data_IF_173518469472
#
_entry.id   IF_173518469472
#
_cell.length_a   1.000
_cell.length_b   1.000
_cell.length_c   1.000
_cell.angle_alpha   90.00
_cell.angle_beta   90.00
_cell.angle_gamma   90.00
#
_symmetry.space_group_name_H-M   'P 1'
#
loop_
_entity.id
_entity.type
_entity.pdbx_description
1 polymer ?
#
# COMPACT_ATOMS: atom_id res chain seq x y z
N UNK A 1 -9.16 -0.49 14.64
CA UNK A 1 -10.67 -0.04 14.17
C UNK A 1 -10.58 0.25 12.54
N UNK A 2 -11.55 -0.35 12.16
CA UNK A 2 -11.60 -0.23 10.38
C UNK A 2 -11.84 1.18 9.98
N UNK A 3 -12.60 1.93 10.52
CA UNK A 3 -12.98 3.43 10.68
C UNK A 3 -11.09 4.13 10.73
N UNK A 4 -10.60 3.53 11.12
CA UNK A 4 -8.98 4.71 11.24
C UNK A 4 -8.57 4.44 9.95
N UNK A 5 -8.23 3.30 9.39
CA UNK A 5 -7.95 3.32 8.15
C UNK A 5 -8.55 4.11 6.80
N UNK A 6 -9.97 3.77 6.96
CA UNK A 6 -10.82 4.70 6.09
C UNK A 6 -10.58 5.94 6.04
N UNK A 7 -10.64 6.74 6.88
CA UNK A 7 -10.43 8.07 7.58
C UNK A 7 -8.65 8.46 7.00
N UNK A 8 -8.34 7.69 6.79
CA UNK A 8 -6.46 8.17 6.29
C UNK A 8 -6.63 8.14 5.07
N UNK A 9 -7.66 7.40 4.19
CA UNK A 9 -7.76 7.28 2.67
C UNK A 9 -8.86 8.76 2.36
N UNK A 10 -9.61 8.97 3.02
CA UNK A 10 -10.72 10.10 2.66
C UNK A 10 -9.60 11.12 3.22
N UNK A 11 -8.61 11.62 3.83
CA UNK A 11 -8.15 12.98 4.64
C UNK A 11 -7.49 12.57 3.30
N UNK A 12 -6.96 12.18 2.11
CA UNK A 12 -5.89 12.27 1.28
C UNK A 12 -6.68 12.81 0.09
N UNK A 13 -7.82 12.72 -0.17
CA UNK A 13 -8.89 13.66 -0.87
C UNK A 13 -8.58 15.00 -0.97
N UNK A 14 -8.35 15.37 0.32
CA UNK A 14 -7.75 17.14 0.16
C UNK A 14 -6.30 17.42 -0.80
N UNK A 15 -5.55 16.10 -0.92
CA UNK A 15 -4.37 16.26 -2.22
C UNK A 15 -4.98 16.10 -4.12
N UNK A 16 -6.22 15.88 -3.78
CA UNK A 16 -6.63 15.60 -5.65
C UNK A 16 -6.36 16.92 -5.64
N UNK A 17 -6.90 18.36 -5.36
CA UNK A 17 -7.06 19.57 -5.97
C UNK A 17 -5.90 20.75 -5.49
N UNK A 18 -5.22 21.07 -6.16
CA UNK A 18 -4.25 22.33 -5.86
C UNK A 18 -5.51 22.84 -4.75
N UNK A 19 -4.48 23.40 -3.64
CA UNK A 19 -5.14 24.49 -2.47
C UNK A 19 -4.32 25.40 -2.26
N UNK A 20 -4.45 26.42 -1.82
CA UNK A 20 -3.87 27.16 -1.05
C UNK A 20 -3.38 27.15 0.10
N UNK A 21 -3.95 26.47 0.87
CA UNK A 21 -4.04 25.45 2.52
C UNK A 21 -2.68 25.31 2.69
N UNK A 22 -2.15 25.22 3.48
CA UNK A 22 -0.64 24.88 3.89
C UNK A 22 -1.51 23.37 4.83
N UNK A 23 -1.16 22.08 4.31
CA UNK A 23 -1.22 20.83 4.47
C UNK A 23 0.35 19.92 4.68
N UNK A 24 1.04 20.28 4.90
CA UNK A 24 2.76 20.12 5.52
C UNK A 24 2.10 19.33 6.11
N UNK A 25 1.41 19.95 7.49
CA UNK A 25 1.52 18.66 8.70
C UNK A 25 0.63 17.29 8.72
N UNK A 26 -0.44 17.36 7.32
CA UNK A 26 -0.42 15.79 7.03
C UNK A 26 0.21 15.10 6.14
N UNK A 27 0.92 15.69 5.47
CA UNK A 27 2.09 15.34 4.79
C UNK A 27 3.29 14.40 5.65
N UNK A 28 3.77 15.16 6.70
CA UNK A 28 4.26 15.11 8.13
C UNK A 28 3.47 13.53 8.76
N UNK A 29 2.30 13.85 9.27
CA UNK A 29 1.55 12.79 9.20
C UNK A 29 2.31 11.48 8.94
N UNK A 30 1.49 11.15 7.30
CA UNK A 30 1.98 10.40 6.66
C UNK A 30 2.99 9.72 6.68
N UNK A 31 4.07 10.51 6.11
CA UNK A 31 5.51 10.50 6.24
C UNK A 31 6.62 9.95 7.64
N UNK A 32 5.84 10.46 8.65
CA UNK A 32 6.35 10.27 9.97
C UNK A 32 5.99 9.55 11.01
N UNK A 33 4.18 9.50 11.70
CA UNK A 33 3.86 8.91 12.18
C UNK A 33 3.15 7.41 11.36
N UNK A 34 2.34 7.83 10.18
CA UNK A 34 2.00 6.36 9.86
C UNK A 34 3.39 5.57 9.06
N UNK A 35 4.16 6.07 8.59
CA UNK A 35 5.14 5.47 7.96
C UNK A 35 5.95 4.34 8.92
N UNK A 36 6.24 5.26 10.10
CA UNK A 36 7.53 4.85 10.71
C UNK A 36 6.97 4.26 12.14
N UNK A 37 6.04 4.86 12.46
CA UNK A 37 5.46 4.88 14.08
C UNK A 37 4.32 3.66 14.44
N UNK A 38 3.93 3.31 13.78
CA UNK A 38 2.47 2.44 13.03
C UNK A 38 3.17 0.94 13.40
N UNK A 39 2.28 0.24 14.22
CA UNK A 39 2.62 -1.19 14.53
C UNK A 39 2.15 -2.03 12.89
N UNK A 40 3.12 -3.24 12.67
CA UNK A 40 3.13 -3.55 11.36
C UNK A 40 1.44 -4.28 11.42
N UNK A 41 0.71 -4.51 12.28
CA UNK A 41 -0.51 -5.24 12.03
C UNK A 41 -1.11 -4.13 11.28
N UNK A 42 -1.27 -2.59 11.57
CA UNK A 42 -2.04 -1.28 11.15
C UNK A 42 -1.00 -1.21 9.43
N UNK A 43 -0.54 -1.33 9.09
CA UNK A 43 0.29 -1.37 7.86
C UNK A 43 -0.49 -2.23 7.02
N UNK A 44 -0.36 -3.33 8.02
CA UNK A 44 -1.05 -4.28 7.17
C UNK A 44 -2.00 -4.59 6.81
N UNK A 45 -3.33 -3.82 7.75
CA UNK A 45 -4.88 -2.99 7.55
C UNK A 45 -4.82 -2.10 6.15
N UNK A 46 -4.16 -1.12 6.17
CA UNK A 46 -3.90 -0.23 5.30
C UNK A 46 -3.25 -0.64 3.77
N UNK A 47 -2.60 -1.45 4.01
CA UNK A 47 -2.02 -2.20 2.40
C UNK A 47 -3.25 -3.06 2.35
N UNK A 48 -4.20 -3.97 3.03
CA UNK A 48 -5.50 -4.51 2.64
C UNK A 48 -6.66 -3.79 2.22
N UNK A 49 -6.85 -2.52 2.82
CA UNK A 49 -7.78 -1.36 2.12
C UNK A 49 -7.20 -1.10 1.07
N UNK A 50 -6.00 -0.75 0.53
CA UNK A 50 -5.37 0.06 -0.21
C UNK A 50 -5.81 -1.09 -1.54
N UNK A 51 -5.82 -2.17 -1.69
CA UNK A 51 -6.01 -3.28 -2.58
C UNK A 51 -7.41 -3.46 -2.84
N UNK A 52 -8.01 -3.48 -2.11
CA UNK A 52 -9.91 -2.88 -1.83
C UNK A 52 -10.12 -2.04 -3.07
N UNK A 53 -9.30 -0.97 -2.34
CA UNK A 53 -9.99 0.50 -3.08
C UNK A 53 -9.32 0.53 -4.66
N UNK A 54 -7.71 -0.10 -4.88
CA UNK A 54 -7.52 -0.01 -6.18
C UNK A 54 -8.27 -0.80 -7.15
N UNK A 55 -8.45 -1.80 -6.68
CA UNK A 55 -9.63 -2.52 -8.03
C UNK A 55 -11.07 -2.10 -7.90
N UNK A 56 -11.48 -1.25 -7.02
CA UNK A 56 -12.92 -0.68 -6.45
C UNK A 56 -13.02 0.23 -7.71
N UNK A 57 -13.59 -0.16 -9.35
CA UNK A 57 -13.86 1.06 -10.48
C UNK A 57 -14.83 1.91 -9.47
N UNK A 58 -15.69 2.36 -8.65
CA UNK A 58 -16.37 3.54 -8.06
C UNK A 58 -15.13 4.34 -7.63
N UNK A 59 -13.79 4.14 -7.14
CA UNK A 59 -13.20 5.06 -6.29
C UNK A 59 -12.73 5.81 -7.72
N UNK A 60 -12.52 7.15 -7.28
CA UNK A 60 -11.95 7.98 -8.02
C UNK A 60 -10.32 8.11 -7.96
N UNK A 61 -9.91 7.57 -9.40
CA UNK A 61 -8.52 7.34 -9.69
C UNK A 61 -7.65 8.54 -9.39
N UNK A 62 -7.44 9.56 -9.34
CA UNK A 62 -7.02 10.39 -8.77
C UNK A 62 -6.59 9.98 -6.73
N UNK A 63 -7.78 9.89 -6.35
CA UNK A 63 -7.51 9.55 -4.66
C UNK A 63 -6.58 8.05 -4.86
N UNK A 64 -6.99 7.12 -5.74
CA UNK A 64 -6.36 6.31 -5.72
C UNK A 64 -4.21 6.72 -5.70
N UNK A 65 -4.32 7.11 -7.07
CA UNK A 65 -2.26 7.66 -6.97
C UNK A 65 -2.46 8.85 -6.05
N UNK A 66 -3.16 9.32 -4.81
CA UNK A 66 -2.46 10.14 -3.86
C UNK A 66 -2.61 8.84 -2.70
N UNK A 67 -3.02 8.48 -2.43
CA UNK A 67 -2.83 7.08 -1.71
C UNK A 67 -1.70 6.02 -1.99
N UNK A 68 -1.37 6.13 -3.28
CA UNK A 68 -0.86 5.09 -3.49
C UNK A 68 1.13 5.78 -3.50
N UNK A 69 1.11 7.40 -3.83
CA UNK A 69 2.50 8.33 -3.38
C UNK A 69 2.60 8.45 -2.10
N UNK A 70 1.75 8.92 -1.82
CA UNK A 70 1.18 9.62 -0.50
C UNK A 70 1.28 8.48 0.95
N UNK A 71 1.11 7.63 1.10
CA UNK A 71 1.30 6.81 1.83
C UNK A 71 1.44 5.12 2.03
N UNK A 72 1.00 4.46 0.32
CA UNK A 72 1.65 2.78 0.42
C UNK A 72 2.85 2.72 0.20
N UNK A 73 3.45 3.24 -0.65
CA UNK A 73 4.98 3.58 -1.36
C UNK A 73 6.01 3.74 -0.06
N UNK A 74 5.42 5.17 0.49
CA UNK A 74 6.86 5.56 1.59
C UNK A 74 6.44 4.46 2.38
N UNK A 75 5.41 4.09 3.23
CA UNK A 75 4.76 3.17 4.28
C UNK A 75 5.65 1.77 3.56
N UNK A 76 5.55 1.19 2.36
CA UNK A 76 6.14 0.04 1.98
C UNK A 76 7.76 0.21 1.64
N UNK A 77 8.09 1.39 1.63
CA UNK A 77 9.83 1.47 1.06
C UNK A 77 10.55 1.82 2.27
N UNK A 78 9.93 1.77 3.54
CA UNK A 78 10.09 2.08 4.89
C UNK A 78 10.22 0.83 5.51
N UNK A 79 9.36 -0.46 5.24
CA UNK A 79 9.22 -1.37 5.80
C UNK A 79 10.22 -2.65 5.08
N UNK A 80 10.18 -2.10 3.57
CA UNK A 80 11.20 -3.04 3.33
C UNK A 80 12.62 -2.72 3.91
N UNK A 81 12.88 -1.48 4.21
CA UNK A 81 14.50 -0.71 4.24
C UNK A 81 14.64 -1.53 5.70
N UNK A 82 13.59 -1.84 6.87
CA UNK A 82 14.02 -1.91 7.92
C UNK A 82 13.83 -3.48 8.65
N UNK A 83 14.89 -4.40 8.01
CA UNK A 83 14.47 -5.45 8.46
C UNK A 83 13.74 -6.84 8.24
N UNK A 84 14.36 -7.86 8.35
CA UNK A 84 13.32 -9.08 7.98
C UNK A 84 11.98 -9.72 8.59
N UNK A 85 11.69 -9.52 10.25
CA UNK A 85 10.60 -9.40 10.70
C UNK A 85 9.29 -8.76 10.41
N UNK A 86 9.44 -7.05 9.66
CA UNK A 86 8.29 -6.45 10.21
C UNK A 86 8.19 -6.92 8.60
N UNK A 87 8.40 -7.09 7.43
CA UNK A 87 7.78 -7.78 6.29
C UNK A 87 7.44 -8.92 6.00
N UNK A 88 7.88 -9.84 6.58
CA UNK A 88 6.77 -10.95 6.60
C UNK A 88 5.69 -10.94 7.64
N UNK A 89 5.46 -9.65 8.39
CA UNK A 89 3.98 -9.32 9.17
C UNK A 89 3.45 -8.65 8.20
N UNK A 90 4.02 -7.24 7.45
CA UNK A 90 3.34 -6.22 6.73
C UNK A 90 2.70 -7.17 5.31
N UNK A 91 3.49 -8.06 4.33
CA UNK A 91 3.42 -8.69 2.92
C UNK A 91 3.36 -9.65 3.33
N UNK A 92 2.35 -10.83 3.64
CA UNK A 92 2.02 -11.75 4.36
C UNK A 92 1.90 -12.51 2.45
N UNK A 93 2.11 -14.09 2.55
CA UNK A 93 1.33 -14.89 1.15
C UNK A 93 0.19 -14.76 0.69
N UNK A 94 -0.93 -14.47 1.49
CA UNK A 94 -2.06 -14.10 1.41
C UNK A 94 -2.17 -12.47 0.32
N UNK A 95 -1.55 -11.42 1.28
CA UNK A 95 -1.64 -10.38 0.44
C UNK A 95 -1.10 -10.00 -0.92
N UNK A 96 0.07 -11.11 -1.26
CA UNK A 96 0.88 -11.12 -2.22
C UNK A 96 -0.04 -11.69 -3.38
N UNK A 97 -0.75 -12.92 -3.13
CA UNK A 97 -2.13 -13.49 -3.95
C UNK A 97 -3.09 -12.56 -3.78
N UNK A 98 -3.50 -11.42 -3.36
CA UNK A 98 -4.41 -10.81 -3.60
C UNK A 98 -4.35 -9.61 -4.25
N UNK A 99 -2.92 -8.97 -4.43
CA UNK A 99 -2.36 -8.60 -5.27
C UNK A 99 -2.10 -8.96 -6.83
N UNK A 100 -1.49 -10.00 -6.74
CA UNK A 100 -1.55 -10.73 -7.99
C UNK A 100 -2.71 -11.44 -8.69
N UNK A 101 -3.56 -11.29 -8.16
CA UNK A 101 -5.13 -11.60 -8.64
C UNK A 101 -5.63 -10.30 -9.44
N UNK A 102 -5.83 -9.19 -8.33
CA UNK A 102 -6.81 -8.36 -8.54
C UNK A 102 -6.13 -6.88 -8.92
N UNK A 103 -4.69 -6.82 -8.51
CA UNK A 103 -4.06 -6.09 -9.65
C UNK A 103 -3.09 -6.50 -10.57
N UNK A 104 -2.56 -6.86 -10.77
CA UNK A 104 -1.88 -8.10 -11.67
C UNK A 104 -2.99 -8.93 -12.86
N UNK A 105 -3.78 -8.62 -13.45
CA UNK A 105 -4.75 -9.07 -14.58
C UNK A 105 -3.92 -10.72 -14.88
N UNK A 106 -4.84 -11.78 -14.89
CA UNK A 106 -3.97 -12.80 -15.54
C UNK A 106 -2.99 -12.97 -16.46
N UNK A 107 -2.74 -12.12 -17.77
CA UNK A 107 -1.70 -12.38 -18.61
C UNK A 107 -0.69 -12.36 -18.43
N UNK A 108 -0.32 -11.72 -16.70
CA UNK A 108 1.04 -11.76 -16.51
C UNK A 108 2.03 -13.35 -15.23
N UNK A 109 0.27 -13.53 -14.74
CA UNK A 109 0.64 -14.82 -13.28
C UNK A 109 1.74 -15.85 -13.82
N UNK A 110 1.30 -16.30 -15.40
CA UNK A 110 2.07 -17.56 -15.82
C UNK A 110 3.68 -17.05 -15.99
N UNK A 111 4.28 -15.92 -16.32
CA UNK A 111 5.22 -15.55 -16.50
C UNK A 111 6.01 -15.23 -15.49
N UNK A 112 5.61 -14.77 -14.16
CA UNK A 112 5.81 -14.39 -12.78
C UNK A 112 5.65 -16.18 -12.47
N UNK A 113 4.74 -16.35 -12.54
CA UNK A 113 5.25 -17.71 -11.92
C UNK A 113 6.29 -18.71 -12.22
N UNK A 114 6.85 -19.19 -13.71
CA UNK A 114 8.24 -19.61 -14.08
C UNK A 114 9.68 -18.78 -13.32
N UNK A 115 9.12 -17.52 -13.43
CA UNK A 115 10.88 -16.29 -12.81
C UNK A 115 10.79 -17.03 -11.37
N UNK A 116 9.78 -17.28 -10.38
CA UNK A 116 9.82 -17.71 -9.48
C UNK A 116 10.06 -18.85 -9.04
N UNK A 117 9.90 -19.58 -9.97
CA UNK A 117 10.23 -21.20 -9.52
C UNK A 117 11.59 -21.33 -10.46
N UNK A 118 11.99 -20.49 -11.44
CA UNK A 118 14.02 -20.74 -11.64
C UNK A 118 14.66 -19.79 -10.28
N UNK A 119 14.21 -18.52 -9.68
CA UNK A 119 15.07 -17.97 -8.79
C UNK A 119 14.71 -19.15 -7.48
N UNK A 120 13.85 -20.26 -7.36
CA UNK A 120 13.97 -21.55 -6.50
C UNK A 120 15.08 -22.43 -6.62
N UNK A 121 15.47 -22.73 -7.92
CA UNK A 121 16.27 -23.91 -8.55
C UNK A 121 17.64 -23.34 -8.69
N UNK A 122 17.81 -22.09 -8.49
CA UNK A 122 19.46 -21.39 -8.31
C UNK A 122 19.93 -21.34 -6.93
N UNK A 123 18.93 -22.06 -5.94
CA UNK A 123 19.95 -21.87 -4.90
C UNK A 123 20.56 -23.05 -4.37
#
# INVERSE_FOLDING_TARGET
>A
RPAEVDLLFDMLSIFIQPTVTDFTFLQEFYSSEVTRKYAPSYKREILVYFLRILTDTKINQDLKVQALQRLVMPMLAFTFANQKPQVSEVVTAHIIQVFMRDALSSQWLPKYSEALRRASETR
#
